data_IF_584536573923
#
_entry.id   IF_584536573923
#
_cell.length_a   1.000
_cell.length_b   1.000
_cell.length_c   1.000
_cell.angle_alpha   90.00
_cell.angle_beta   90.00
_cell.angle_gamma   90.00
#
_symmetry.space_group_name_H-M   'P 1'
#
loop_
_entity.id
_entity.type
_entity.pdbx_description
1 polymer ?
#
# COMPACT_ATOMS: atom_id res chain seq x y z
N UNK A 1 -11.17 13.71 29.00
CA UNK A 1 -9.72 13.47 28.59
C UNK A 1 -9.32 13.71 27.34
N UNK A 2 -8.72 15.10 26.65
CA UNK A 2 -8.28 14.99 25.11
C UNK A 2 -7.19 14.62 25.17
N UNK A 3 -6.96 13.41 24.62
CA UNK A 3 -5.52 12.80 24.25
C UNK A 3 -4.99 13.42 22.62
N UNK A 4 -3.83 14.03 22.65
CA UNK A 4 -3.59 14.55 21.80
C UNK A 4 -3.51 13.52 20.74
N UNK A 5 -4.15 13.30 19.60
CA UNK A 5 -3.93 12.77 18.37
C UNK A 5 -2.47 13.11 17.44
N UNK A 6 -1.51 12.60 17.92
CA UNK A 6 -0.37 12.73 17.10
C UNK A 6 -0.77 11.74 15.86
N UNK A 7 -0.79 12.17 14.79
CA UNK A 7 -1.23 11.49 13.66
C UNK A 7 0.24 11.65 13.27
N UNK A 8 0.76 10.34 13.76
CA UNK A 8 2.64 9.83 12.96
C UNK A 8 2.39 8.92 11.63
N UNK A 9 1.79 9.97 10.49
CA UNK A 9 2.29 9.08 9.37
C UNK A 9 3.96 9.03 8.80
N UNK A 10 4.79 7.71 9.12
CA UNK A 10 5.95 7.60 8.90
C UNK A 10 6.16 7.34 7.45
N UNK A 11 6.76 8.14 6.87
CA UNK A 11 7.11 7.82 4.98
C UNK A 11 8.24 7.71 5.09
N UNK A 12 8.82 6.66 5.89
CA UNK A 12 10.30 6.50 5.63
C UNK A 12 11.04 5.85 4.27
N UNK A 13 11.70 6.59 3.77
CA UNK A 13 12.42 6.64 2.41
C UNK A 13 14.27 6.65 3.51
N UNK A 14 14.17 5.24 3.65
CA UNK A 14 15.69 4.62 4.05
C UNK A 14 16.61 4.94 2.60
N UNK A 15 16.83 6.00 2.29
CA UNK A 15 17.96 5.89 1.77
C UNK A 15 19.43 5.43 2.36
N UNK A 16 20.03 4.07 1.64
CA UNK A 16 21.71 3.84 2.25
C UNK A 16 22.49 3.41 0.73
N UNK A 17 23.45 3.74 0.95
CA UNK A 17 24.19 3.49 -0.14
C UNK A 17 24.96 2.03 -0.82
N UNK A 18 25.50 2.36 -1.96
CA UNK A 18 24.90 1.45 -3.20
C UNK A 18 26.09 0.10 -1.99
N UNK A 19 25.19 -1.21 -1.96
CA UNK A 19 25.99 -2.55 -1.96
C UNK A 19 25.72 -3.61 -0.64
N UNK A 20 24.63 -3.34 0.36
CA UNK A 20 24.40 -3.78 1.36
C UNK A 20 22.74 -4.27 1.62
N UNK A 21 22.22 -4.96 2.13
CA UNK A 21 21.02 -5.60 2.19
C UNK A 21 21.16 -5.43 3.87
N UNK A 22 20.55 -3.69 4.36
CA UNK A 22 20.61 -3.75 5.83
C UNK A 22 19.24 -4.30 6.37
N UNK A 23 19.36 -5.35 7.33
CA UNK A 23 18.54 -5.18 8.09
C UNK A 23 18.82 -4.70 9.44
N UNK A 24 17.56 -3.73 10.13
CA UNK A 24 17.77 -3.02 11.30
C UNK A 24 16.87 -3.03 11.91
N UNK A 25 16.95 -3.41 13.18
CA UNK A 25 15.88 -2.70 14.18
C UNK A 25 15.81 -1.13 14.75
N UNK A 26 14.37 -0.56 14.39
CA UNK A 26 13.96 0.63 14.88
C UNK A 26 14.38 0.58 16.23
N UNK A 27 14.85 1.66 16.68
CA UNK A 27 15.46 2.35 18.08
C UNK A 27 14.43 2.27 18.59
N UNK A 28 14.31 1.69 19.71
CA UNK A 28 12.94 1.90 20.61
C UNK A 28 11.82 1.15 20.08
N UNK A 29 11.62 0.40 19.06
CA UNK A 29 10.41 -0.58 18.42
C UNK A 29 10.95 -2.12 18.41
N UNK A 30 9.85 -2.82 18.76
CA UNK A 30 9.75 -4.61 18.92
C UNK A 30 9.94 -4.49 16.85
N UNK A 31 10.61 -3.87 15.98
CA UNK A 31 10.04 -3.91 14.64
C UNK A 31 11.54 -3.45 13.80
N UNK A 32 11.62 -4.80 12.92
CA UNK A 32 13.19 -4.52 12.09
C UNK A 32 12.57 -4.82 10.68
N UNK A 33 13.72 -3.45 10.11
CA UNK A 33 13.28 -2.93 8.77
C UNK A 33 14.77 -3.83 8.07
N UNK A 34 14.27 -4.42 6.58
CA UNK A 34 14.23 -4.69 5.70
C UNK A 34 14.83 -3.91 4.02
N UNK A 35 15.78 -3.22 4.04
CA UNK A 35 15.59 -2.21 2.56
C UNK A 35 16.20 -2.97 1.39
N UNK A 36 16.88 -1.94 0.68
CA UNK A 36 16.89 -2.37 -0.60
C UNK A 36 16.32 -2.91 -1.47
N UNK A 37 14.65 -3.77 -1.05
CA UNK A 37 14.58 -5.10 -1.93
C UNK A 37 13.36 -4.48 -3.13
N UNK A 38 13.74 -5.41 -4.11
CA UNK A 38 13.14 -5.58 -5.20
C UNK A 38 11.67 -6.25 -4.84
N UNK A 39 10.45 -5.90 -5.14
CA UNK A 39 9.14 -6.69 -4.43
C UNK A 39 8.20 -6.51 -5.81
N UNK A 40 7.16 -7.92 -5.75
CA UNK A 40 6.09 -8.15 -6.67
C UNK A 40 4.99 -8.49 -6.17
N UNK A 41 4.19 -8.81 -6.79
CA UNK A 41 3.02 -9.24 -6.42
C UNK A 41 2.15 -8.62 -5.35
N UNK A 42 1.64 -7.54 -5.25
CA UNK A 42 1.08 -7.51 -3.51
C UNK A 42 -0.40 -7.60 -3.83
N UNK A 43 -0.63 -7.66 -2.53
CA UNK A 43 -1.98 -8.02 -1.92
C UNK A 43 -2.52 -7.09 -0.34
N UNK A 44 -3.43 -6.28 -0.75
CA UNK A 44 -4.15 -6.27 0.83
C UNK A 44 -4.51 -7.54 1.44
N UNK A 45 -3.88 -7.04 3.02
CA UNK A 45 -4.41 -8.18 4.15
C UNK A 45 -6.25 -7.68 4.53
N UNK A 46 -6.97 -8.65 4.23
CA UNK A 46 -8.74 -8.48 4.10
C UNK A 46 -9.34 -8.29 5.76
N UNK A 47 -7.91 -8.68 6.94
CA UNK A 47 -8.12 -9.15 8.41
C UNK A 47 -7.89 -7.66 8.59
N UNK A 48 -7.14 -6.50 7.93
CA UNK A 48 -6.48 -5.05 8.37
C UNK A 48 -7.86 -4.29 8.97
N UNK A 49 -8.11 -4.15 10.13
CA UNK A 49 -8.90 -2.77 10.58
C UNK A 49 -9.04 -1.24 10.09
N UNK A 50 -7.46 -1.60 9.68
CA UNK A 50 -7.31 0.02 8.57
C UNK A 50 -8.57 0.24 7.56
N UNK A 51 -8.83 -0.61 6.55
CA UNK A 51 -9.53 -0.97 5.42
C UNK A 51 -10.52 -0.17 6.06
N UNK A 52 -11.08 0.87 4.77
CA UNK A 52 -12.42 1.16 4.94
C UNK A 52 -13.09 1.64 2.90
N UNK A 53 -12.15 2.34 2.09
CA UNK A 53 -12.19 2.43 0.76
C UNK A 53 -11.42 1.46 0.02
N UNK A 54 -10.02 1.04 0.50
CA UNK A 54 -9.02 0.16 -0.45
C UNK A 54 -9.46 -1.24 0.16
N UNK A 55 -10.27 -2.30 -0.60
CA UNK A 55 -10.40 -3.42 -0.91
C UNK A 55 -9.33 -4.62 -1.20
N UNK A 56 -9.90 -5.82 -0.21
CA UNK A 56 -8.81 -6.93 -0.34
C UNK A 56 -9.42 -7.93 -0.82
N UNK A 57 -9.56 -7.81 -2.56
CA UNK A 57 -10.09 -9.03 -3.34
C UNK A 57 -9.07 -9.24 -4.30
N UNK A 58 -8.42 -8.40 -4.83
CA UNK A 58 -7.36 -9.03 -5.64
C UNK A 58 -5.86 -8.88 -5.64
N UNK A 59 -4.48 -9.82 -6.08
CA UNK A 59 -3.42 -9.79 -6.30
C UNK A 59 -2.99 -8.17 -7.17
N UNK A 60 -1.99 -7.25 -7.63
CA UNK A 60 -1.73 -6.66 -8.19
C UNK A 60 -0.51 -7.23 -8.53
N UNK A 61 -0.84 -8.02 -9.55
CA UNK A 61 0.76 -8.71 -10.37
C UNK A 61 1.67 -7.79 -10.92
N UNK A 62 2.90 -8.67 -10.81
CA UNK A 62 4.32 -7.70 -11.57
C UNK A 62 5.10 -6.70 -10.44
N UNK A 63 6.23 -6.73 -11.18
CA UNK A 63 6.96 -6.15 -10.24
C UNK A 63 6.46 -4.66 -9.52
N UNK A 64 6.50 -4.36 -8.67
CA UNK A 64 6.47 -3.10 -7.35
C UNK A 64 7.62 -1.89 -7.72
N UNK A 65 6.91 -0.59 -8.59
CA UNK A 65 7.93 0.14 -9.35
C UNK A 65 9.01 0.05 -7.89
N UNK A 66 10.46 0.18 -8.80
CA UNK A 66 11.50 0.38 -8.26
C UNK A 66 12.39 -0.64 -7.17
N UNK A 67 13.33 -0.21 -6.81
CA UNK A 67 14.07 -1.41 -6.07
C UNK A 67 14.49 -0.81 -4.51
N UNK A 68 13.88 0.44 -3.92
CA UNK A 68 14.24 0.49 -3.10
C UNK A 68 13.43 0.54 -1.52
N UNK A 69 12.63 -0.67 -1.75
CA UNK A 69 11.46 -0.97 -0.61
C UNK A 69 12.45 -1.56 0.27
N UNK A 70 11.67 -1.01 1.67
CA UNK A 70 11.68 -1.43 3.01
C UNK A 70 10.61 -2.38 3.46
N UNK A 71 10.47 -3.93 3.59
CA UNK A 71 9.75 -4.04 4.98
C UNK A 71 9.96 -4.40 6.28
N UNK A 72 8.40 -4.43 6.49
CA UNK A 72 8.40 -4.80 8.04
C UNK A 72 8.39 -6.09 8.54
N UNK A 73 9.22 -6.24 9.41
CA UNK A 73 9.22 -7.55 10.46
C UNK A 73 8.86 -7.71 11.96
N UNK A 74 8.05 -7.98 12.42
CA UNK A 74 8.36 -8.32 13.76
C UNK A 74 7.80 -9.84 14.58
N UNK A 75 7.74 -9.49 15.96
CA UNK A 75 7.02 -10.54 16.29
C UNK A 75 6.49 -10.14 17.30
N UNK A 76 5.79 -8.64 17.66
CA UNK A 76 4.94 -8.07 18.47
C UNK A 76 3.54 -8.09 17.72
N UNK A 77 2.53 -8.20 18.60
CA UNK A 77 1.28 -8.15 18.57
C UNK A 77 0.66 -6.67 17.76
N UNK A 78 1.36 -5.92 18.26
CA UNK A 78 1.33 -4.42 17.85
C UNK A 78 1.13 -3.99 16.41
N UNK A 79 2.05 -4.66 15.42
CA UNK A 79 2.20 -4.47 14.08
C UNK A 79 1.36 -5.73 13.51
N UNK A 80 0.77 -4.91 12.43
CA UNK A 80 -0.53 -5.83 11.69
C UNK A 80 -0.05 -5.72 10.15
N UNK A 81 0.09 -6.37 9.53
CA UNK A 81 0.30 -6.11 8.02
C UNK A 81 -0.70 -5.66 7.31
N UNK A 82 -0.55 -4.39 6.59
CA UNK A 82 -1.78 -3.83 5.91
C UNK A 82 -1.57 -4.41 3.97
N UNK A 83 -0.59 -4.37 3.84
CA UNK A 83 0.01 -4.49 2.64
C UNK A 83 1.28 -5.61 2.21
N UNK A 84 0.79 -6.86 1.96
CA UNK A 84 1.69 -7.89 1.75
C UNK A 84 2.25 -8.19 0.17
N UNK A 85 3.58 -8.25 -0.04
CA UNK A 85 4.29 -8.33 -1.17
C UNK A 85 5.54 -9.44 -1.48
N UNK A 86 5.74 -10.11 -2.49
CA UNK A 86 6.61 -11.10 -2.58
C UNK A 86 7.94 -10.26 -2.96
N UNK A 87 9.34 -10.97 -2.50
CA UNK A 87 10.02 -10.42 -2.82
C UNK A 87 10.56 -10.87 -4.09
N UNK A 88 10.97 -10.37 -5.07
CA UNK A 88 11.35 -10.90 -6.53
C UNK A 88 12.40 -11.72 -6.73
N UNK A 89 13.44 -11.66 -5.90
CA UNK A 89 14.64 -12.52 -5.83
C UNK A 89 14.16 -14.48 -5.03
N UNK A 90 12.47 -14.31 -4.83
CA UNK A 90 12.32 -15.79 -4.61
C UNK A 90 11.87 -16.18 -5.80
N UNK A 91 12.23 -16.11 -7.37
CA UNK A 91 11.82 -16.46 -8.71
C UNK A 91 12.75 -18.03 -8.76
N UNK A 92 13.95 -17.55 -8.45
CA UNK A 92 14.96 -19.02 -8.67
C UNK A 92 14.73 -20.30 -8.02
N UNK A 93 13.86 -20.32 -7.04
CA UNK A 93 13.68 -21.71 -6.73
C UNK A 93 12.36 -22.33 -7.04
N UNK A 94 11.53 -21.34 -7.60
CA UNK A 94 10.31 -22.29 -8.38
C UNK A 94 9.11 -22.26 -7.24
N UNK A 95 9.53 -21.73 -5.64
CA UNK A 95 8.03 -21.82 -4.58
C UNK A 95 7.84 -20.37 -4.38
N UNK A 96 6.56 -20.08 -4.45
CA UNK A 96 6.04 -18.95 -4.05
C UNK A 96 6.74 -18.56 -2.83
N UNK A 97 7.64 -17.13 -3.16
CA UNK A 97 8.33 -16.54 -1.47
C UNK A 97 7.58 -15.98 -0.58
N UNK A 98 8.15 -16.00 0.58
CA UNK A 98 7.54 -15.91 1.98
C UNK A 98 6.88 -14.32 1.52
N UNK A 99 5.42 -14.07 1.55
CA UNK A 99 4.96 -12.97 2.09
C UNK A 99 5.81 -11.31 3.07
N UNK A 100 5.94 -10.44 2.58
CA UNK A 100 6.81 -9.68 3.43
C UNK A 100 5.86 -8.27 3.18
N UNK A 101 5.49 -7.62 4.43
CA UNK A 101 4.92 -6.38 4.97
C UNK A 101 5.66 -5.03 4.56
N UNK A 102 4.64 -5.03 3.14
CA UNK A 102 5.32 -4.02 2.66
C UNK A 102 4.82 -2.53 3.21
N UNK A 103 3.56 -2.46 3.66
CA UNK A 103 2.99 -1.21 4.99
C UNK A 103 2.36 -1.98 6.24
N UNK A 104 2.45 -1.62 7.46
CA UNK A 104 2.02 -2.11 8.33
C UNK A 104 1.42 -1.02 9.30
N UNK A 105 0.62 -1.77 9.91
CA UNK A 105 -0.31 -0.67 10.80
C UNK A 105 0.38 -0.78 12.39
N UNK A 106 0.25 0.18 12.74
CA UNK A 106 1.21 0.06 14.59
C UNK A 106 -0.28 0.41 15.26
N UNK A 107 -0.59 -0.83 16.23
CA UNK A 107 -2.00 -0.52 16.91
C UNK A 107 -1.79 0.20 18.19
N UNK A 108 -0.36 1.04 18.75
CA UNK A 108 0.39 1.04 19.55
C UNK A 108 0.11 0.74 20.85
N UNK A 109 0.01 -0.56 21.29
CA UNK A 109 0.06 -1.44 22.47
C UNK A 109 1.43 -1.35 23.00
N UNK A 110 2.17 -1.03 22.06
CA UNK A 110 3.96 -0.68 22.90
C UNK A 110 3.81 0.68 23.21
N UNK A 111 3.81 1.61 22.97
CA UNK A 111 3.70 3.26 23.67
C UNK A 111 2.42 3.95 23.55
N UNK A 112 1.52 3.51 23.19
CA UNK A 112 0.26 4.38 23.25
C UNK A 112 0.12 5.14 21.73
N UNK A 113 0.96 5.36 20.97
CA UNK A 113 0.30 5.69 19.48
C UNK A 113 0.37 4.66 18.74
N UNK A 114 -0.85 4.95 17.48
CA UNK A 114 -1.18 4.30 16.32
C UNK A 114 -0.36 5.18 15.38
N UNK A 115 0.09 4.38 14.49
CA UNK A 115 0.84 4.80 13.17
C UNK A 115 0.36 3.94 11.92
N UNK A 116 0.86 3.89 10.95
CA UNK A 116 0.58 3.36 8.94
C UNK A 116 2.21 3.58 9.11
N UNK A 117 3.08 2.98 9.00
CA UNK A 117 3.98 2.71 8.17
C UNK A 117 4.45 2.20 7.02
N UNK A 118 4.85 3.12 6.19
CA UNK A 118 5.24 2.60 4.86
C UNK A 118 6.11 2.24 4.35
N UNK A 119 6.50 1.22 3.26
CA UNK A 119 7.53 0.68 3.15
C UNK A 119 8.46 1.18 1.47
N UNK A 120 7.41 1.82 0.77
CA UNK A 120 8.06 3.03 0.17
C UNK A 120 7.26 4.37 -0.21
N UNK A 121 7.87 5.02 -0.62
CA UNK A 121 6.95 6.19 -1.12
C UNK A 121 5.79 6.07 -2.04
N UNK A 122 5.02 7.22 -2.33
CA UNK A 122 3.69 7.24 -3.11
C UNK A 122 3.47 7.13 -4.16
N UNK A 123 4.20 6.18 -4.85
CA UNK A 123 4.65 6.46 -6.77
C UNK A 123 3.28 4.68 -6.77
N UNK A 124 3.82 3.79 -6.03
CA UNK A 124 2.92 3.25 -5.72
C UNK A 124 1.62 3.64 -5.73
N UNK A 125 0.48 3.29 -6.63
CA UNK A 125 -0.85 3.58 -6.82
C UNK A 125 -1.80 3.21 -5.14
N UNK A 126 -1.41 1.87 -5.00
CA UNK A 126 -1.94 1.10 -4.13
C UNK A 126 -1.81 2.08 -2.74
N UNK A 127 -0.42 2.49 -2.18
CA UNK A 127 -0.16 2.98 -1.39
C UNK A 127 -1.20 4.63 -0.91
N UNK A 128 -1.53 5.30 -1.90
CA UNK A 128 -2.53 6.41 -2.22
C UNK A 128 -3.63 5.96 -1.59
N UNK A 129 -4.30 4.88 -1.46
CA UNK A 129 -5.47 4.50 -1.26
C UNK A 129 -5.49 3.86 0.51
N UNK A 130 -4.13 3.21 0.40
CA UNK A 130 -4.18 3.02 1.43
C UNK A 130 -3.61 4.50 2.73
N UNK A 131 -3.28 5.08 2.13
CA UNK A 131 -3.15 6.47 2.83
C UNK A 131 -4.22 7.08 3.14
N UNK A 132 -5.31 7.14 2.16
CA UNK A 132 -6.48 7.66 2.44
C UNK A 132 -7.33 7.20 3.77
N UNK A 133 -7.33 5.86 3.75
CA UNK A 133 -7.94 4.57 4.67
C UNK A 133 -6.96 5.46 5.93
N UNK A 134 -5.95 5.49 5.77
CA UNK A 134 -4.85 5.77 7.00
C UNK A 134 -5.26 6.68 7.83
N UNK A 135 -5.32 7.89 7.05
CA UNK A 135 -5.82 9.38 7.33
C UNK A 135 -7.31 9.08 7.73
N UNK A 136 -8.45 8.79 7.82
CA UNK A 136 -9.90 8.13 8.32
C UNK A 136 -9.52 7.50 9.33
N UNK A 137 -8.85 6.44 9.42
CA UNK A 137 -8.55 5.75 10.51
C UNK A 137 -7.98 6.14 11.90
N UNK A 138 -6.98 7.12 11.52
CA UNK A 138 -6.02 7.65 12.87
C UNK A 138 -6.87 8.78 13.69
N UNK A 139 -7.62 9.18 12.41
CA UNK A 139 -8.69 10.60 13.00
C UNK A 139 -9.88 9.94 13.52
N UNK A 140 -10.10 8.31 13.92
CA UNK A 140 -11.16 7.95 14.17
C UNK A 140 -12.75 8.38 13.04
N UNK A 141 -12.24 8.40 12.34
CA UNK A 141 -13.40 8.20 10.94
C UNK A 141 -13.58 9.69 10.73
N UNK A 142 -13.15 10.87 11.93
CA UNK A 142 -13.34 12.20 11.61
C UNK A 142 -13.15 12.66 10.11
N UNK A 143 -12.34 12.38 9.06
CA UNK A 143 -12.11 12.62 8.31
C UNK A 143 -12.26 11.54 7.14
N UNK A 144 -13.63 10.83 7.63
CA UNK A 144 -14.23 9.80 6.46
C UNK A 144 -15.04 10.36 5.30
N UNK A 145 -14.81 10.07 4.29
CA UNK A 145 -15.33 10.55 3.13
C UNK A 145 -16.65 9.22 2.51
N UNK A 146 -17.63 9.68 2.53
CA UNK A 146 -18.41 8.58 1.47
C UNK A 146 -18.04 7.57 0.36
N UNK A 147 -18.92 6.75 0.80
CA UNK A 147 -18.25 5.68 -0.59
C UNK A 147 -19.08 5.94 -1.93
N UNK A 148 -19.71 7.07 -1.94
CA UNK A 148 -20.46 7.22 -3.45
C UNK A 148 -19.39 7.60 -4.50
N UNK A 149 -19.59 7.29 -5.21
CA UNK A 149 -18.74 7.17 -6.50
C UNK A 149 -18.91 7.91 -7.79
N UNK A 150 -19.18 8.63 -8.23
CA UNK A 150 -19.44 9.39 -9.40
C UNK A 150 -18.36 9.24 -10.54
N UNK A 151 -18.46 8.17 -11.77
CA UNK A 151 -18.32 8.17 -12.61
C UNK A 151 -18.78 8.76 -13.92
N UNK A 152 -18.01 10.40 -14.27
CA UNK A 152 -18.68 10.31 -15.44
C UNK A 152 -17.73 10.35 -16.49
N UNK A 153 -18.29 9.55 -17.86
CA UNK A 153 -17.88 8.91 -18.79
C UNK A 153 -18.84 9.85 -19.91
N UNK A 154 -17.81 10.71 -20.44
CA UNK A 154 -17.93 11.50 -22.01
C UNK A 154 -17.39 11.12 -22.99
N UNK A 155 -17.81 10.89 -24.19
CA UNK A 155 -17.78 10.22 -25.56
C UNK A 155 -17.47 11.65 -26.54
N UNK A 156 -16.44 11.95 -27.12
CA UNK A 156 -16.04 12.60 -27.69
C UNK A 156 -16.34 11.98 -29.02
N UNK A 157 -16.55 12.63 -30.19
CA UNK A 157 -16.61 12.48 -31.66
C UNK A 157 -17.19 11.85 -32.27
N UNK A 158 -18.27 11.09 -31.38
CA UNK A 158 -19.56 10.50 -31.95
C UNK A 158 -19.95 10.89 -33.59
N UNK A 159 -20.00 11.58 -34.33
CA UNK A 159 -20.29 11.60 -35.76
C UNK A 159 -18.73 11.57 -36.92
N UNK A 160 -17.91 12.22 -35.74
CA UNK A 160 -16.67 12.82 -36.71
C UNK A 160 -15.14 11.86 -37.03
N UNK A 161 -15.22 11.02 -36.44
CA UNK A 161 -14.67 9.85 -36.53
C UNK A 161 -13.69 9.87 -37.98
N UNK A 162 -12.84 9.38 -37.87
CA UNK A 162 -12.07 8.78 -39.28
C UNK A 162 -12.75 7.87 -39.68
N UNK A 163 -12.78 7.24 -40.95
CA UNK A 163 -13.04 6.46 -42.04
C UNK A 163 -12.29 5.08 -41.26
N UNK A 164 -12.66 4.05 -40.88
CA UNK A 164 -12.48 3.18 -40.73
C UNK A 164 -12.16 2.66 -38.40
N UNK A 165 -12.69 4.08 -38.31
CA UNK A 165 -12.73 3.52 -36.56
C UNK A 165 -13.82 4.46 -36.23
N UNK A 166 -14.81 5.10 -36.98
CA UNK A 166 -16.25 5.48 -36.98
C UNK A 166 -17.45 4.67 -36.58
N UNK A 167 -17.85 4.80 -35.62
CA UNK A 167 -18.94 4.25 -34.90
C UNK A 167 -20.22 3.73 -36.03
N UNK A 168 -20.52 2.64 -36.33
CA UNK A 168 -21.08 1.88 -37.00
C UNK A 168 -22.83 1.74 -35.81
N UNK A 169 -23.86 1.84 -36.36
CA UNK A 169 -25.09 1.57 -35.90
C UNK A 169 -25.12 -0.04 -35.02
N UNK A 170 -24.34 -1.06 -35.79
CA UNK A 170 -23.69 -2.06 -35.19
C UNK A 170 -22.91 -2.17 -34.15
N UNK A 171 -22.49 -0.60 -33.36
CA UNK A 171 -21.51 -0.58 -32.28
C UNK A 171 -22.49 -0.31 -31.08
N UNK A 172 -23.85 0.34 -31.48
CA UNK A 172 -24.20 0.53 -30.38
C UNK A 172 -25.38 0.43 -30.19
N UNK A 173 -25.99 -1.27 -30.33
CA UNK A 173 -26.87 -1.78 -30.33
C UNK A 173 -27.00 -2.74 -29.06
#
# INVERSE_FOLDING_TARGET
SVLPFIISLLLSSCKANENSLQSAQLKGFPLFLHSNLGLRDCSVNPKSPLLFITKAREVEHGPLPGDDWTVFQSNHTTYEPVLLARGRSTEASGAPGPLHAAVVQDLGLHDGIQRVLFGNNLNFWLHKLVLVDAVSFLTGKRLSLALERYILVDIDDIFVGKEGTRMKVSDVK
#
